data_IF_036062333746
#
_entry.id   IF_036062333746
#
_cell.length_a   1.000
_cell.length_b   1.000
_cell.length_c   1.000
_cell.angle_alpha   90.00
_cell.angle_beta   90.00
_cell.angle_gamma   90.00
#
_symmetry.space_group_name_H-M   'P 1'
#
loop_
_entity.id
_entity.type
_entity.pdbx_description
1 polymer ?
2 non-polymer ?
3 non-polymer ?
4 water ?
#
# COMPACT_ATOMS: atom_id res chain seq x y z
N UNK A 1 -4.06 10.97 12.19
CA UNK A 1 -3.02 10.84 11.10
C UNK A 1 -1.89 9.93 11.52
N UNK A 2 -1.11 9.45 10.55
CA UNK A 2 0.12 8.73 10.84
C UNK A 2 1.32 9.48 10.17
N UNK A 3 2.52 9.22 10.67
CA UNK A 3 3.70 9.95 10.20
C UNK A 3 4.87 9.01 10.11
N UNK A 4 5.79 9.33 9.19
CA UNK A 4 7.09 8.63 9.09
C UNK A 4 8.22 9.57 8.68
N UNK A 5 9.30 9.52 9.41
CA UNK A 5 10.46 10.32 9.13
C UNK A 5 11.67 9.52 8.63
N UNK A 6 12.23 9.88 7.47
CA UNK A 6 13.36 9.13 6.89
C UNK A 6 14.66 9.50 7.62
N UNK A 7 14.66 10.72 8.14
CA UNK A 7 15.85 11.22 8.85
C UNK A 7 16.03 10.44 10.15
N UNK A 8 17.07 9.59 10.21
CA UNK A 8 17.30 8.74 11.38
C UNK A 8 16.50 7.43 11.36
N UNK A 9 15.80 7.17 10.27
CA UNK A 9 14.95 5.96 10.18
C UNK A 9 15.83 4.72 10.26
N UNK A 10 15.30 3.67 10.87
CA UNK A 10 15.89 2.34 11.00
C UNK A 10 14.81 1.25 10.99
N UNK A 11 15.20 -0.02 10.92
CA UNK A 11 14.15 -1.03 10.91
C UNK A 11 13.10 -0.85 11.96
N UNK A 12 13.52 -0.44 13.15
CA UNK A 12 12.58 -0.24 14.23
C UNK A 12 11.58 0.93 14.03
N UNK A 13 12.05 2.11 13.71
CA UNK A 13 11.11 3.25 13.44
C UNK A 13 10.19 3.00 12.23
N UNK A 14 10.70 2.25 11.26
CA UNK A 14 9.86 1.90 10.10
C UNK A 14 8.77 0.92 10.54
N UNK A 15 9.16 -0.10 11.32
CA UNK A 15 8.17 -1.03 11.88
C UNK A 15 7.08 -0.34 12.71
N UNK A 16 7.49 0.65 13.53
CA UNK A 16 6.52 1.48 14.29
C UNK A 16 5.55 2.22 13.35
N UNK A 17 6.06 2.78 12.24
CA UNK A 17 5.24 3.45 11.24
C UNK A 17 4.25 2.48 10.64
N UNK A 18 4.70 1.28 10.30
CA UNK A 18 3.77 0.34 9.63
C UNK A 18 2.70 -0.12 10.66
N UNK A 19 3.14 -0.24 11.91
CA UNK A 19 2.22 -0.55 12.98
C UNK A 19 1.16 0.54 13.15
N UNK A 20 1.62 1.77 13.13
CA UNK A 20 0.74 2.90 13.23
C UNK A 20 -0.27 2.92 12.10
N UNK A 21 0.21 2.69 10.87
CA UNK A 21 -0.67 2.73 9.67
C UNK A 21 -1.77 1.62 9.76
N UNK A 22 -1.37 0.39 10.02
CA UNK A 22 -2.37 -0.69 10.24
C UNK A 22 -3.37 -0.26 11.31
N UNK A 23 -2.91 0.30 12.40
CA UNK A 23 -3.74 0.69 13.53
C UNK A 23 -4.76 1.80 13.25
N UNK A 24 -4.46 2.61 12.24
CA UNK A 24 -5.30 3.74 11.84
C UNK A 24 -6.47 3.29 10.98
N UNK A 25 -6.47 2.05 10.53
CA UNK A 25 -7.51 1.58 9.65
C UNK A 25 -8.60 0.88 10.50
N UNK A 26 -9.84 1.34 10.37
CA UNK A 26 -10.97 0.87 11.19
C UNK A 26 -11.49 -0.48 10.78
N UNK A 27 -11.83 -1.19 11.72
CA UNK A 27 -12.52 -2.44 11.57
C UNK A 27 -13.44 -2.62 12.75
N UNK A 28 -14.56 -3.30 12.51
CA UNK A 28 -15.43 -3.87 13.56
C UNK A 28 -15.29 -5.37 13.81
N UNK A 29 -14.71 -6.10 12.87
CA UNK A 29 -14.56 -7.57 12.93
C UNK A 29 -13.16 -8.04 12.58
N UNK A 30 -12.78 -9.18 13.16
CA UNK A 30 -11.65 -9.97 12.70
C UNK A 30 -12.17 -11.26 12.08
N UNK A 31 -11.54 -11.67 10.98
CA UNK A 31 -11.84 -12.94 10.36
C UNK A 31 -10.54 -13.74 10.47
N UNK A 32 -10.62 -14.90 11.09
CA UNK A 32 -9.45 -15.75 11.34
C UNK A 32 -8.32 -14.97 12.06
N UNK A 33 -8.75 -14.08 12.94
CA UNK A 33 -7.89 -13.22 13.74
C UNK A 33 -7.20 -12.11 12.92
N UNK A 34 -7.66 -11.93 11.68
CA UNK A 34 -7.25 -10.77 10.85
C UNK A 34 -8.32 -9.68 10.75
N UNK A 35 -7.94 -8.42 11.07
CA UNK A 35 -8.82 -7.26 10.91
C UNK A 35 -9.43 -7.26 9.52
N UNK A 36 -10.77 -7.16 9.48
CA UNK A 36 -11.52 -7.07 8.22
C UNK A 36 -11.87 -5.60 7.95
N UNK A 37 -11.33 -5.04 6.86
CA UNK A 37 -11.55 -3.63 6.61
C UNK A 37 -13.01 -3.41 6.28
N UNK A 38 -13.47 -2.18 6.46
CA UNK A 38 -14.89 -1.84 6.35
C UNK A 38 -15.48 -1.92 4.96
N UNK A 39 -16.77 -2.24 4.82
CA UNK A 39 -17.35 -2.24 3.48
C UNK A 39 -17.34 -0.83 2.88
N UNK A 40 -17.60 0.16 3.70
CA UNK A 40 -17.69 1.52 3.28
C UNK A 40 -17.44 2.46 4.44
N UNK A 41 -16.99 3.68 4.17
CA UNK A 41 -16.98 4.79 5.13
C UNK A 41 -17.52 5.98 4.37
N UNK A 42 -18.36 6.80 5.00
CA UNK A 42 -18.97 7.97 4.36
C UNK A 42 -18.23 9.26 4.72
N UNK A 43 -17.95 10.09 3.74
CA UNK A 43 -17.35 11.39 4.05
C UNK A 43 -15.84 11.38 4.18
N UNK A 44 -15.31 12.42 4.83
CA UNK A 44 -13.87 12.62 4.96
C UNK A 44 -13.17 11.58 5.84
N UNK A 45 -13.95 10.89 6.70
CA UNK A 45 -13.45 9.80 7.54
C UNK A 45 -12.93 8.59 6.75
N UNK A 46 -13.27 8.48 5.52
CA UNK A 46 -12.76 7.41 4.75
C UNK A 46 -11.28 7.57 4.36
N UNK A 47 -10.75 8.72 4.62
CA UNK A 47 -9.41 8.93 4.21
C UNK A 47 -8.41 9.13 5.33
N UNK A 48 -7.36 8.36 5.29
CA UNK A 48 -6.23 8.56 6.18
C UNK A 48 -5.14 9.42 5.56
N UNK A 49 -4.65 10.37 6.37
CA UNK A 49 -3.52 11.20 6.01
C UNK A 49 -2.21 10.62 6.52
N UNK A 50 -1.25 10.45 5.60
CA UNK A 50 0.07 9.97 5.97
C UNK A 50 1.07 11.07 5.76
N UNK A 51 1.72 11.56 6.80
CA UNK A 51 2.76 12.60 6.60
C UNK A 51 4.14 11.97 6.50
N UNK A 52 4.77 12.16 5.36
CA UNK A 52 6.04 11.51 5.12
C UNK A 52 7.10 12.57 4.94
N UNK A 53 8.24 12.40 5.58
CA UNK A 53 9.30 13.37 5.58
C UNK A 53 10.54 12.77 4.99
N UNK A 54 11.10 13.46 4.01
CA UNK A 54 12.34 12.95 3.41
C UNK A 54 13.46 13.23 4.37
N UNK A 55 14.65 12.85 3.99
CA UNK A 55 15.75 12.98 4.86
C UNK A 55 16.04 14.43 5.28
N UNK A 56 15.92 15.34 4.34
CA UNK A 56 16.06 16.77 4.56
C UNK A 56 14.94 17.35 5.32
N UNK A 57 13.94 16.54 5.68
CA UNK A 57 12.85 17.12 6.45
C UNK A 57 11.76 17.74 5.63
N UNK A 58 11.85 17.69 4.31
CA UNK A 58 10.76 18.10 3.44
C UNK A 58 9.57 17.07 3.47
N UNK A 59 8.32 17.48 3.31
CA UNK A 59 7.20 16.60 3.50
C UNK A 59 6.11 16.62 2.40
N UNK A 60 5.48 15.44 2.26
CA UNK A 60 4.23 15.30 1.51
C UNK A 60 3.26 14.61 2.43
N UNK A 61 1.97 14.80 2.19
CA UNK A 61 0.93 14.14 2.95
C UNK A 61 0.16 13.30 1.93
N UNK A 62 0.05 12.02 2.21
CA UNK A 62 -0.56 11.10 1.28
C UNK A 62 -1.96 10.71 1.81
N UNK A 63 -2.95 10.78 0.94
CA UNK A 63 -4.35 10.41 1.33
C UNK A 63 -4.57 8.97 0.94
N UNK A 64 -4.97 8.16 1.93
CA UNK A 64 -5.23 6.72 1.77
C UNK A 64 -6.66 6.37 2.14
N UNK A 65 -7.33 5.64 1.25
CA UNK A 65 -8.70 5.12 1.44
C UNK A 65 -8.63 4.00 2.48
N UNK A 66 -9.30 4.18 3.62
CA UNK A 66 -9.16 3.27 4.77
C UNK A 66 -9.85 1.91 4.56
N UNK A 67 -10.70 1.81 3.52
CA UNK A 67 -11.47 0.62 3.26
C UNK A 67 -10.66 -0.38 2.42
N UNK A 68 -9.65 0.12 1.68
CA UNK A 68 -8.84 -0.73 0.80
C UNK A 68 -7.31 -0.46 0.79
N UNK A 69 -6.84 0.49 1.61
CA UNK A 69 -5.42 0.98 1.64
C UNK A 69 -4.89 1.52 0.28
N UNK A 70 -5.78 2.03 -0.58
CA UNK A 70 -5.35 2.56 -1.86
C UNK A 70 -5.01 4.02 -1.68
N UNK A 71 -3.88 4.37 -2.27
CA UNK A 71 -3.45 5.75 -2.36
C UNK A 71 -4.33 6.51 -3.38
N UNK A 72 -4.89 7.61 -2.95
CA UNK A 72 -5.77 8.38 -3.84
C UNK A 72 -5.04 9.61 -4.39
N UNK A 73 -4.19 10.21 -3.59
CA UNK A 73 -3.57 11.47 -3.96
C UNK A 73 -2.63 11.88 -2.89
N UNK A 74 -1.98 13.03 -3.08
CA UNK A 74 -1.02 13.52 -2.11
C UNK A 74 -0.90 15.06 -2.25
N UNK A 75 -0.38 15.67 -1.19
CA UNK A 75 -0.19 17.12 -1.15
C UNK A 75 1.30 17.40 -0.98
N UNK A 76 1.83 18.29 -1.81
CA UNK A 76 3.22 18.65 -1.72
C UNK A 76 3.22 20.17 -1.84
N UNK A 77 3.50 20.81 -0.70
CA UNK A 77 3.41 22.27 -0.48
C UNK A 77 1.98 22.82 -0.71
N UNK A 78 1.86 23.76 -1.62
CA UNK A 78 0.51 24.11 -2.03
C UNK A 78 -0.21 23.47 -3.22
N UNK A 79 0.25 22.34 -3.68
CA UNK A 79 -0.34 21.71 -4.85
C UNK A 79 -0.77 20.31 -4.43
N UNK A 80 -2.04 19.97 -4.70
CA UNK A 80 -2.50 18.59 -4.52
C UNK A 80 -2.39 17.84 -5.83
N UNK A 81 -2.20 16.53 -5.78
CA UNK A 81 -2.14 15.66 -6.98
C UNK A 81 -3.06 14.47 -6.71
N UNK A 82 -3.89 14.07 -7.67
CA UNK A 82 -4.75 12.89 -7.51
C UNK A 82 -4.67 11.98 -8.70
N UNK A 83 -4.89 10.68 -8.50
CA UNK A 83 -4.92 9.81 -9.67
C UNK A 83 -6.06 10.16 -10.62
N UNK A 84 -5.94 9.79 -11.89
CA UNK A 84 -7.05 10.08 -12.82
C UNK A 84 -8.00 8.88 -12.71
N UNK A 85 -8.82 8.84 -11.66
CA UNK A 85 -9.78 7.72 -11.47
C UNK A 85 -10.82 8.38 -10.58
N UNK A 86 -12.04 7.86 -10.70
CA UNK A 86 -13.22 8.36 -10.01
C UNK A 86 -13.09 8.25 -8.51
N UNK A 87 -12.58 7.13 -7.98
CA UNK A 87 -12.39 7.17 -6.51
C UNK A 87 -11.47 8.29 -5.98
N UNK A 88 -10.42 8.62 -6.73
CA UNK A 88 -9.57 9.76 -6.40
C UNK A 88 -10.26 11.09 -6.59
N UNK A 89 -11.05 11.25 -7.64
CA UNK A 89 -11.75 12.48 -7.87
C UNK A 89 -12.72 12.74 -6.71
N UNK A 90 -13.33 11.67 -6.21
CA UNK A 90 -14.20 11.70 -5.05
C UNK A 90 -13.46 12.10 -3.80
N UNK A 91 -12.28 11.53 -3.63
CA UNK A 91 -11.43 11.91 -2.51
C UNK A 91 -11.08 13.40 -2.54
N UNK A 92 -10.89 13.97 -3.75
CA UNK A 92 -10.51 15.39 -3.86
C UNK A 92 -11.62 16.36 -3.39
N UNK A 93 -12.83 15.87 -3.21
CA UNK A 93 -13.95 16.54 -2.58
C UNK A 93 -13.78 16.63 -1.06
N UNK A 94 -12.81 15.93 -0.47
CA UNK A 94 -12.68 15.87 0.98
C UNK A 94 -11.28 16.24 1.53
N UNK A 95 -10.22 15.86 0.81
CA UNK A 95 -8.87 16.14 1.30
C UNK A 95 -8.10 17.16 0.46
N UNK A 96 -7.20 17.85 1.15
CA UNK A 96 -6.33 18.90 0.58
C UNK A 96 -7.06 20.01 -0.17
N UNK A 97 -8.30 20.27 0.22
CA UNK A 97 -9.07 21.33 -0.42
C UNK A 97 -8.41 22.73 -0.25
N UNK A 98 -7.56 22.85 0.75
CA UNK A 98 -6.76 24.04 1.04
C UNK A 98 -5.68 24.38 -0.02
N UNK A 99 -5.33 23.39 -0.87
CA UNK A 99 -4.24 23.53 -1.83
C UNK A 99 -4.52 24.71 -2.74
N UNK A 100 -3.47 25.40 -3.14
CA UNK A 100 -3.63 26.44 -4.13
C UNK A 100 -4.12 25.94 -5.48
N UNK A 101 -3.74 24.77 -5.87
CA UNK A 101 -4.17 24.25 -7.13
C UNK A 101 -4.12 22.76 -7.07
N UNK A 102 -4.81 22.14 -7.99
CA UNK A 102 -4.93 20.71 -7.97
C UNK A 102 -4.56 20.22 -9.30
N UNK A 103 -3.72 19.18 -9.35
CA UNK A 103 -3.32 18.51 -10.60
C UNK A 103 -3.87 17.12 -10.64
N UNK A 104 -4.51 16.78 -11.74
CA UNK A 104 -4.86 15.38 -11.89
C UNK A 104 -3.77 14.68 -12.65
N UNK A 105 -3.16 13.70 -12.00
CA UNK A 105 -2.14 12.91 -12.66
C UNK A 105 -2.65 12.26 -13.96
N UNK A 106 -1.80 12.05 -14.94
CA UNK A 106 -2.20 11.49 -16.22
C UNK A 106 -2.16 9.94 -16.29
N UNK A 107 -2.57 9.33 -15.20
CA UNK A 107 -2.78 7.91 -15.08
C UNK A 107 -3.65 7.64 -13.85
N UNK A 108 -4.32 6.50 -13.84
CA UNK A 108 -4.95 6.01 -12.60
C UNK A 108 -3.87 5.35 -11.68
N UNK A 109 -4.28 4.86 -10.53
CA UNK A 109 -3.39 4.32 -9.49
C UNK A 109 -3.05 2.84 -9.56
N UNK A 110 -3.53 2.12 -10.55
CA UNK A 110 -3.20 0.70 -10.58
C UNK A 110 -1.85 0.36 -11.21
N UNK A 111 -1.32 -0.75 -10.76
CA UNK A 111 0.02 -1.13 -11.05
C UNK A 111 0.29 -1.15 -12.56
N UNK A 112 -0.64 -1.66 -13.33
CA UNK A 112 -0.37 -1.80 -14.72
C UNK A 112 -0.21 -0.42 -15.35
N UNK A 113 -1.14 0.47 -15.03
CA UNK A 113 -1.12 1.83 -15.52
C UNK A 113 0.10 2.66 -15.10
N UNK A 114 0.46 2.58 -13.80
CA UNK A 114 1.75 3.17 -13.31
C UNK A 114 3.03 2.64 -13.97
N UNK A 115 3.10 1.35 -14.20
CA UNK A 115 4.26 0.71 -14.85
C UNK A 115 4.41 1.20 -16.25
N UNK A 116 3.30 1.46 -16.93
CA UNK A 116 3.27 1.97 -18.31
C UNK A 116 3.81 3.42 -18.32
N UNK A 117 3.26 4.23 -17.43
CA UNK A 117 3.72 5.61 -17.28
C UNK A 117 5.19 5.69 -16.93
N UNK A 118 5.62 4.75 -16.09
CA UNK A 118 6.99 4.73 -15.58
C UNK A 118 7.99 4.14 -16.58
N UNK A 119 7.50 3.32 -17.50
CA UNK A 119 8.34 2.70 -18.49
C UNK A 119 9.07 1.45 -18.02
N UNK A 120 8.77 1.00 -16.81
CA UNK A 120 9.37 -0.26 -16.32
C UNK A 120 8.42 -1.05 -15.38
N UNK A 121 8.46 -2.41 -15.40
CA UNK A 121 7.58 -3.08 -14.45
C UNK A 121 8.22 -2.92 -13.09
N UNK A 122 7.47 -3.19 -12.06
CA UNK A 122 8.06 -2.98 -10.77
C UNK A 122 9.03 -4.06 -10.35
N UNK A 123 9.10 -5.10 -11.15
CA UNK A 123 10.10 -6.08 -11.00
C UNK A 123 11.51 -5.43 -11.12
N UNK A 124 11.63 -4.35 -11.85
CA UNK A 124 12.91 -3.76 -12.19
C UNK A 124 13.21 -2.52 -11.38
N UNK A 125 12.24 -2.13 -10.53
CA UNK A 125 12.43 -0.91 -9.67
C UNK A 125 12.86 -1.25 -8.21
N UNK A 126 14.04 -0.86 -7.79
CA UNK A 126 14.43 -1.12 -6.40
C UNK A 126 13.58 -0.38 -5.39
N UNK A 127 13.38 -1.00 -4.26
CA UNK A 127 12.52 -0.46 -3.20
C UNK A 127 13.31 -0.59 -1.93
N UNK A 128 12.90 0.11 -0.88
CA UNK A 128 13.72 0.15 0.35
C UNK A 128 13.53 1.51 0.97
N UNK A 129 14.21 1.78 2.08
CA UNK A 129 14.03 3.08 2.72
C UNK A 129 14.70 4.20 1.91
N UNK A 130 15.86 3.92 1.30
CA UNK A 130 16.46 5.01 0.51
C UNK A 130 15.56 5.27 -0.68
N UNK A 131 15.01 4.23 -1.32
CA UNK A 131 14.12 4.49 -2.47
C UNK A 131 12.88 5.33 -2.05
N UNK A 132 12.38 5.09 -0.83
CA UNK A 132 11.26 5.90 -0.32
C UNK A 132 11.68 7.38 -0.14
N UNK A 133 12.86 7.62 0.38
CA UNK A 133 13.34 9.02 0.52
C UNK A 133 13.37 9.70 -0.84
N UNK A 134 13.92 8.99 -1.85
CA UNK A 134 13.92 9.47 -3.24
C UNK A 134 12.49 9.75 -3.74
N UNK A 135 11.58 8.81 -3.45
CA UNK A 135 10.19 8.97 -3.99
C UNK A 135 9.54 10.26 -3.42
N UNK A 136 9.61 10.45 -2.10
CA UNK A 136 9.05 11.68 -1.49
C UNK A 136 9.69 12.89 -2.17
N UNK A 137 11.03 12.87 -2.33
CA UNK A 137 11.74 14.00 -2.94
C UNK A 137 11.20 14.31 -4.34
N UNK A 138 10.98 13.25 -5.11
CA UNK A 138 10.54 13.35 -6.49
C UNK A 138 9.16 14.00 -6.53
N UNK A 139 8.29 13.52 -5.62
CA UNK A 139 6.87 13.93 -5.63
C UNK A 139 6.69 15.38 -5.20
N UNK A 140 7.77 15.97 -4.64
CA UNK A 140 7.81 17.38 -4.22
C UNK A 140 7.67 18.35 -5.40
N UNK A 141 8.16 17.92 -6.53
CA UNK A 141 8.01 18.73 -7.73
C UNK A 141 7.51 17.90 -8.90
N UNK A 142 6.45 18.41 -9.51
CA UNK A 142 5.76 17.73 -10.54
C UNK A 142 6.59 17.31 -11.70
N UNK A 143 6.52 16.03 -11.97
CA UNK A 143 7.09 15.41 -13.16
C UNK A 143 6.36 14.06 -13.27
N UNK A 144 5.40 13.93 -14.21
CA UNK A 144 4.46 12.80 -14.18
C UNK A 144 5.17 11.45 -14.43
N UNK A 145 6.20 11.47 -15.29
CA UNK A 145 6.94 10.23 -15.59
C UNK A 145 7.75 9.78 -14.39
N UNK A 146 8.49 10.69 -13.78
CA UNK A 146 9.26 10.31 -12.57
C UNK A 146 8.29 10.01 -11.42
N UNK A 147 7.17 10.76 -11.34
CA UNK A 147 6.20 10.49 -10.29
C UNK A 147 5.61 9.07 -10.37
N UNK A 148 5.53 8.50 -11.55
CA UNK A 148 4.94 7.15 -11.62
C UNK A 148 5.83 6.11 -10.96
N UNK A 149 7.13 6.26 -11.12
CA UNK A 149 8.04 5.32 -10.49
C UNK A 149 8.13 5.58 -8.98
N UNK A 150 8.08 6.83 -8.61
CA UNK A 150 8.10 7.13 -7.20
C UNK A 150 6.84 6.57 -6.50
N UNK A 151 5.68 6.58 -7.19
CA UNK A 151 4.45 6.18 -6.62
C UNK A 151 4.46 4.66 -6.52
N UNK A 152 5.13 3.99 -7.45
CA UNK A 152 5.28 2.54 -7.34
C UNK A 152 6.08 2.21 -6.14
N UNK A 153 7.12 3.00 -5.84
CA UNK A 153 7.85 2.81 -4.58
C UNK A 153 7.02 3.12 -3.34
N UNK A 154 6.33 4.24 -3.39
CA UNK A 154 5.60 4.71 -2.25
C UNK A 154 4.50 3.69 -1.91
N UNK A 155 3.82 3.15 -2.95
CA UNK A 155 2.68 2.24 -2.69
C UNK A 155 3.18 0.95 -1.99
N UNK A 156 4.31 0.43 -2.49
CA UNK A 156 4.80 -0.84 -1.96
C UNK A 156 5.39 -0.73 -0.57
N UNK A 157 6.02 0.42 -0.25
CA UNK A 157 6.70 0.57 1.03
C UNK A 157 5.75 1.08 2.10
N UNK A 158 4.53 1.41 1.73
CA UNK A 158 3.54 1.81 2.71
C UNK A 158 2.39 0.78 2.72
N UNK A 159 1.43 0.97 1.81
CA UNK A 159 0.24 0.07 1.72
C UNK A 159 0.56 -1.40 1.68
N UNK A 160 1.47 -1.83 0.80
CA UNK A 160 1.75 -3.29 0.68
C UNK A 160 2.41 -3.86 1.93
N UNK A 161 3.31 -3.07 2.54
CA UNK A 161 3.93 -3.39 3.83
C UNK A 161 2.87 -3.42 4.95
N UNK A 162 1.90 -2.49 4.98
CA UNK A 162 0.77 -2.65 5.95
C UNK A 162 -0.06 -3.96 5.75
N UNK A 163 -0.26 -4.37 4.52
CA UNK A 163 -1.02 -5.54 4.20
C UNK A 163 -0.39 -6.89 4.57
N UNK A 164 0.92 -6.95 4.50
CA UNK A 164 1.70 -8.18 4.58
C UNK A 164 2.95 -8.01 5.43
N UNK A 165 3.09 -8.79 6.48
CA UNK A 165 4.27 -8.67 7.30
C UNK A 165 5.54 -9.10 6.55
N UNK A 166 5.40 -10.04 5.63
CA UNK A 166 6.54 -10.41 4.82
C UNK A 166 7.08 -9.17 4.02
N UNK A 167 6.16 -8.36 3.51
CA UNK A 167 6.57 -7.15 2.73
C UNK A 167 7.22 -6.08 3.65
N UNK A 168 6.64 -5.85 4.80
CA UNK A 168 7.21 -5.02 5.81
C UNK A 168 8.65 -5.46 6.17
N UNK A 169 8.84 -6.76 6.37
CA UNK A 169 10.16 -7.34 6.64
C UNK A 169 11.15 -7.17 5.48
N UNK A 170 10.68 -7.40 4.28
CA UNK A 170 11.51 -7.09 3.13
C UNK A 170 12.00 -5.63 3.09
N UNK A 171 11.15 -4.67 3.41
CA UNK A 171 11.54 -3.29 3.46
C UNK A 171 12.54 -3.06 4.59
N UNK A 172 12.32 -3.70 5.71
CA UNK A 172 13.22 -3.59 6.84
C UNK A 172 14.63 -4.09 6.46
N UNK A 173 14.70 -5.16 5.68
CA UNK A 173 16.02 -5.66 5.24
C UNK A 173 16.70 -4.67 4.24
N UNK A 174 15.87 -3.78 3.68
CA UNK A 174 16.31 -2.78 2.73
C UNK A 174 16.38 -1.38 3.37
N UNK A 175 16.61 -1.30 4.67
CA UNK A 175 16.70 0.02 5.41
C UNK A 175 17.78 0.92 4.83
N UNK A 176 18.88 0.34 4.35
CA UNK A 176 20.07 1.15 3.99
C UNK A 176 20.67 0.84 2.62
N UNK A 177 20.05 -0.06 1.91
CA UNK A 177 20.35 -0.40 0.55
C UNK A 177 19.08 -0.91 -0.16
N UNK A 178 18.76 -0.27 -1.25
CA UNK A 178 17.62 -0.68 -2.06
C UNK A 178 17.88 -2.00 -2.76
N UNK A 179 16.83 -2.76 -2.98
CA UNK A 179 16.82 -3.95 -3.81
C UNK A 179 15.46 -4.18 -4.52
N UNK A 180 15.46 -4.57 -5.78
CA UNK A 180 14.18 -4.91 -6.45
C UNK A 180 13.42 -5.91 -5.53
N UNK A 181 12.07 -5.88 -5.55
CA UNK A 181 11.32 -6.79 -4.66
C UNK A 181 11.44 -8.25 -5.11
N UNK A 182 11.32 -9.15 -4.15
CA UNK A 182 11.40 -10.57 -4.41
C UNK A 182 10.15 -10.96 -5.15
N UNK A 183 10.26 -12.07 -5.89
CA UNK A 183 9.12 -12.47 -6.69
C UNK A 183 7.97 -12.85 -5.74
N UNK A 184 8.28 -13.34 -4.53
CA UNK A 184 7.21 -13.57 -3.54
C UNK A 184 6.47 -12.24 -3.20
N UNK A 185 7.23 -11.20 -2.94
CA UNK A 185 6.65 -9.87 -2.68
C UNK A 185 5.66 -9.50 -3.80
N UNK A 186 6.13 -9.54 -5.05
CA UNK A 186 5.28 -9.31 -6.23
C UNK A 186 3.98 -10.13 -6.27
N UNK A 187 4.16 -11.43 -6.02
CA UNK A 187 3.02 -12.37 -5.90
C UNK A 187 1.96 -11.97 -4.82
N UNK A 188 2.42 -11.62 -3.60
CA UNK A 188 1.49 -11.25 -2.52
C UNK A 188 0.73 -10.02 -2.86
N UNK A 189 1.45 -9.02 -3.44
CA UNK A 189 0.78 -7.78 -3.90
C UNK A 189 -0.39 -8.08 -4.85
N UNK A 190 -0.08 -8.93 -5.81
CA UNK A 190 -1.05 -9.24 -6.88
C UNK A 190 -2.21 -10.12 -6.38
N UNK A 191 -2.01 -10.78 -5.23
CA UNK A 191 -2.99 -11.76 -4.69
C UNK A 191 -3.84 -11.29 -3.52
N UNK A 192 -3.64 -10.03 -3.12
CA UNK A 192 -4.24 -9.52 -1.91
C UNK A 192 -5.78 -9.61 -1.93
N UNK A 193 -6.37 -9.25 -3.05
CA UNK A 193 -7.80 -9.23 -3.20
C UNK A 193 -8.29 -10.68 -3.14
N UNK A 194 -7.65 -11.55 -3.92
CA UNK A 194 -8.00 -12.99 -3.93
C UNK A 194 -7.90 -13.66 -2.55
N UNK A 195 -6.80 -13.42 -1.85
CA UNK A 195 -6.58 -13.95 -0.50
C UNK A 195 -7.61 -13.45 0.49
N UNK A 196 -7.89 -12.16 0.41
CA UNK A 196 -8.88 -11.56 1.31
C UNK A 196 -10.27 -12.24 1.09
N UNK A 197 -10.59 -12.46 -0.18
CA UNK A 197 -11.82 -13.08 -0.56
C UNK A 197 -11.97 -14.55 -0.13
N UNK A 198 -10.94 -15.33 -0.39
CA UNK A 198 -10.84 -16.73 -0.02
C UNK A 198 -10.81 -16.96 1.51
N UNK A 199 -10.11 -16.14 2.24
CA UNK A 199 -10.15 -16.11 3.71
C UNK A 199 -11.56 -15.83 4.25
N UNK A 200 -12.25 -14.86 3.63
CA UNK A 200 -13.67 -14.69 3.90
C UNK A 200 -14.60 -15.88 3.49
N UNK A 201 -14.38 -16.49 2.36
CA UNK A 201 -15.17 -17.62 1.93
C UNK A 201 -14.95 -18.76 2.86
N UNK A 202 -13.76 -18.85 3.42
CA UNK A 202 -13.42 -19.95 4.33
C UNK A 202 -14.32 -19.99 5.61
N UNK A 203 -14.91 -18.87 6.01
CA UNK A 203 -15.90 -18.92 7.07
C UNK A 203 -17.20 -19.36 6.42
N UNK A 204 -17.80 -20.39 6.97
CA UNK A 204 -18.87 -21.11 6.28
C UNK A 204 -18.37 -22.27 5.43
N UNK A 205 -17.07 -22.46 5.33
CA UNK A 205 -16.53 -23.61 4.53
C UNK A 205 -15.41 -24.33 5.31
N UNK A 206 -15.51 -24.39 6.64
CA UNK A 206 -14.58 -25.18 7.43
C UNK A 206 -13.09 -24.76 7.23
N UNK A 207 -12.87 -23.47 6.99
CA UNK A 207 -11.49 -22.97 6.97
C UNK A 207 -10.88 -23.25 5.60
N UNK A 208 -11.69 -23.73 4.69
CA UNK A 208 -11.28 -24.21 3.40
C UNK A 208 -11.58 -23.16 2.30
N UNK A 209 -10.56 -22.80 1.51
CA UNK A 209 -10.73 -21.89 0.36
C UNK A 209 -11.70 -22.56 -0.62
N UNK A 210 -12.67 -21.81 -1.15
CA UNK A 210 -13.46 -22.27 -2.30
C UNK A 210 -12.64 -22.36 -3.59
N UNK A 211 -11.80 -21.42 -3.70
CA UNK A 211 -10.94 -21.52 -4.82
C UNK A 211 -9.47 -21.36 -4.38
N UNK A 212 -8.43 -22.21 -4.75
CA UNK A 212 -7.08 -22.05 -4.24
C UNK A 212 -6.34 -20.82 -4.80
N UNK A 213 -5.41 -20.29 -4.02
CA UNK A 213 -4.64 -19.13 -4.47
C UNK A 213 -3.20 -19.56 -4.67
N UNK A 214 -2.69 -19.26 -5.86
CA UNK A 214 -1.30 -19.60 -6.21
C UNK A 214 -0.36 -18.45 -5.90
N UNK A 215 0.63 -18.73 -5.05
CA UNK A 215 1.69 -17.78 -4.72
C UNK A 215 3.08 -18.30 -5.07
N UNK A 216 4.04 -17.41 -5.23
CA UNK A 216 5.44 -17.79 -5.31
C UNK A 216 6.03 -17.62 -3.93
N UNK A 217 6.74 -18.61 -3.42
CA UNK A 217 7.22 -18.56 -2.05
C UNK A 217 8.59 -17.92 -1.89
N UNK A 218 8.98 -17.62 -0.67
CA UNK A 218 10.21 -16.85 -0.43
C UNK A 218 11.48 -17.67 -0.58
N UNK A 219 11.33 -18.74 -1.32
CA UNK A 219 12.40 -19.53 -1.82
C UNK A 219 12.34 -19.70 -3.31
N UNK A 220 11.42 -19.00 -3.95
CA UNK A 220 11.28 -18.87 -5.40
C UNK A 220 10.38 -19.86 -6.12
N UNK A 221 9.78 -20.78 -5.37
CA UNK A 221 8.94 -21.81 -5.99
C UNK A 221 7.45 -21.47 -5.93
N UNK A 222 6.73 -21.91 -6.94
CA UNK A 222 5.30 -21.69 -7.07
C UNK A 222 4.41 -22.64 -6.22
N UNK A 223 3.44 -22.08 -5.51
CA UNK A 223 2.71 -22.91 -4.53
C UNK A 223 1.22 -22.57 -4.41
N UNK A 224 0.45 -23.56 -3.97
CA UNK A 224 -0.99 -23.42 -3.83
C UNK A 224 -1.46 -23.26 -2.37
N UNK A 225 -2.21 -22.18 -2.12
CA UNK A 225 -2.80 -21.94 -0.80
C UNK A 225 -4.28 -22.38 -0.84
N UNK A 226 -4.52 -23.35 0.05
CA UNK A 226 -5.85 -23.96 -0.01
C UNK A 226 -6.74 -23.78 1.20
N UNK A 227 -6.18 -23.42 2.34
CA UNK A 227 -6.95 -23.23 3.53
C UNK A 227 -6.32 -22.29 4.54
N UNK A 228 -7.04 -21.97 5.59
CA UNK A 228 -6.60 -20.97 6.56
C UNK A 228 -5.41 -21.36 7.43
N UNK A 229 -4.96 -22.65 7.30
CA UNK A 229 -3.80 -23.12 8.10
C UNK A 229 -2.45 -22.74 7.48
N UNK A 230 -2.48 -22.13 6.30
CA UNK A 230 -1.26 -21.77 5.61
C UNK A 230 -0.58 -20.58 6.33
N UNK A 231 0.75 -20.60 6.34
CA UNK A 231 1.53 -19.54 6.96
C UNK A 231 1.10 -18.17 6.39
N UNK A 232 0.66 -18.12 5.13
CA UNK A 232 0.19 -16.86 4.49
C UNK A 232 -0.93 -16.22 5.30
N UNK A 233 -1.86 -17.08 5.77
CA UNK A 233 -3.00 -16.64 6.54
C UNK A 233 -2.70 -16.49 8.08
N UNK A 234 -1.96 -17.45 8.67
CA UNK A 234 -1.73 -17.43 10.14
C UNK A 234 -0.74 -16.35 10.56
N UNK A 235 0.23 -16.05 9.71
CA UNK A 235 1.31 -15.13 10.11
C UNK A 235 1.52 -13.87 9.23
N UNK A 236 1.18 -13.94 7.95
CA UNK A 236 1.65 -12.95 6.96
C UNK A 236 0.64 -11.81 6.74
N UNK A 237 -0.50 -12.15 6.11
CA UNK A 237 -1.54 -11.14 5.81
C UNK A 237 -2.00 -10.43 7.09
N UNK A 238 -2.12 -9.09 7.05
CA UNK A 238 -2.43 -8.28 8.24
C UNK A 238 -3.75 -7.55 8.16
N UNK A 239 -4.33 -7.55 6.96
CA UNK A 239 -5.55 -6.77 6.65
C UNK A 239 -6.42 -7.45 5.55
N UNK A 240 -7.73 -7.46 5.71
CA UNK A 240 -8.57 -8.13 4.70
C UNK A 240 -9.36 -7.10 3.98
N UNK A 241 -9.28 -7.12 2.64
CA UNK A 241 -10.21 -6.36 1.83
C UNK A 241 -11.56 -7.04 1.98
N UNK A 242 -12.58 -6.27 2.29
CA UNK A 242 -13.93 -6.82 2.54
C UNK A 242 -14.46 -7.32 1.18
N UNK A 243 -15.08 -8.53 1.14
CA UNK A 243 -15.70 -9.02 -0.13
C UNK A 243 -16.76 -8.12 -0.79
N UNK A 244 -17.41 -7.26 -0.02
CA UNK A 244 -18.34 -6.28 -0.65
C UNK A 244 -17.62 -5.37 -1.68
N UNK A 245 -16.35 -5.03 -1.38
CA UNK A 245 -15.51 -4.27 -2.31
C UNK A 245 -14.71 -5.11 -3.30
N UNK A 246 -15.10 -6.37 -3.46
CA UNK A 246 -14.40 -7.30 -4.37
C UNK A 246 -15.33 -7.81 -5.49
X LIG B 1 -4.55 -26.98 4.53
X LIG B 1 -4.57 -28.23 3.65
X LIG B 1 -3.32 -29.07 3.87
X LIG B 1 -2.06 -28.20 3.83
X LIG B 1 -2.23 -26.96 4.70
X LIG B 1 -1.00 -26.06 4.60
X LIG B 1 -6.83 -28.92 3.17
X LIG B 1 -8.00 -29.80 3.55
X LIG B 1 -5.75 -29.02 3.92
X LIG B 1 -3.23 -30.05 2.87
X LIG B 1 -0.96 -28.95 4.28
X LIG B 1 -3.37 -26.25 4.29
X LIG B 1 -0.54 -26.05 3.27
X LIG B 1 -6.91 -28.17 2.20
X LIG C 1 -7.00 -0.82 -9.20
X LIG C 1 -8.51 -1.08 -9.09
X LIG C 1 -9.34 0.17 -8.69
X LIG C 1 -8.66 1.05 -7.61
X LIG C 1 -7.21 1.38 -8.03
X LIG C 1 -6.51 2.14 -6.91
X LIG C 1 -8.90 -1.23 -11.58
X LIG C 1 -9.63 -2.08 -12.64
X LIG C 1 -10.95 -1.15 -7.18
X LIG C 1 -12.43 -1.06 -6.78
X LIG C 1 -10.62 -2.62 -7.48
X LIG C 1 -6.35 -2.07 -8.96
X LIG C 1 -10.72 -0.25 -8.31
X LIG C 1 -9.42 2.27 -7.37
X LIG C 1 -6.47 0.14 -8.22
X LIG C 1 -5.82 3.31 -7.38
X LIG C 1 -8.24 -0.24 -11.91
X LIG C 1 -12.73 -0.11 -6.03
X LIG C 1 -13.21 -1.93 -7.25
X LIG C 1 -9.06 -1.69 -10.32
#
# INVERSE_FOLDING_TARGET
DVSFRLSGADPSSYGMFIKDLRNALPHTEKVYNIPLLLPSVSGAGRYLLMHLFNYDGNTITVAVDVTNVYIMGYLALTTSYFFNEPAADLASQYVFRSARRKITLPYSGNYERLQIAAGKPREKIPIGLPALDTAISTLLHYDSTAAAGALLVLIQTTAEAARFKYIEQQIQERAYRDEVPSSATISLENSWSGLSKQIQLAQGNNGVFRTPTVLVDSKGNRVQITNVTSNVVTSNIQLLLNTKNI
NAG C1 C2 C3 C4 C5 C6 C7 C8 N2 O3 O4 O5 O6 O7
AMU C1 C2 C3 C4 C5 C6 C7 C8 C9 C10 C11 O1 O3 O4 O5 O6 O7 O10 O11 N2
#
